data_IF_817684283350
#
_entry.id   IF_817684283350
#
_cell.length_a   1.000
_cell.length_b   1.000
_cell.length_c   1.000
_cell.angle_alpha   90.00
_cell.angle_beta   90.00
_cell.angle_gamma   90.00
#
_symmetry.space_group_name_H-M   'P 1'
#
loop_
_entity.id
_entity.type
_entity.pdbx_description
1 polymer ?
#
# COMPACT_ATOMS: atom_id res chain seq x y z
N UNK A 1 -21.27 -5.06 0.65
CA UNK A 1 -20.36 -5.14 1.61
C UNK A 1 -20.64 -5.95 3.17
N UNK A 2 -19.77 -6.37 3.46
CA UNK A 2 -20.33 -7.01 5.34
C UNK A 2 -19.81 -5.80 6.07
N UNK A 3 -20.78 -5.62 6.99
CA UNK A 3 -20.82 -4.93 8.41
C UNK A 3 -18.77 -4.79 9.23
N UNK A 4 -18.71 -6.10 8.83
CA UNK A 4 -16.72 -6.47 9.38
C UNK A 4 -15.79 -5.15 8.26
N UNK A 5 -16.36 -5.90 6.66
CA UNK A 5 -15.23 -5.16 6.08
C UNK A 5 -15.31 -3.51 6.17
N UNK A 6 -16.61 -2.81 5.94
CA UNK A 6 -16.64 -1.84 6.20
C UNK A 6 -16.07 -1.26 7.71
N UNK A 7 -16.21 -2.30 9.12
CA UNK A 7 -14.76 -1.49 9.93
C UNK A 7 -13.95 -1.98 9.58
N UNK A 8 -13.06 -2.95 9.00
CA UNK A 8 -12.05 -3.23 9.02
C UNK A 8 -11.14 -2.09 7.85
N UNK A 9 -11.75 -1.94 6.85
CA UNK A 9 -11.47 -0.44 6.03
C UNK A 9 -11.56 0.65 6.23
N UNK A 10 -12.49 0.78 7.29
CA UNK A 10 -12.32 2.27 7.80
C UNK A 10 -10.98 1.96 8.77
N UNK A 11 -11.17 1.50 10.05
CA UNK A 11 -9.84 1.05 10.64
C UNK A 11 -8.72 1.74 9.96
N UNK A 12 -8.32 0.52 9.22
CA UNK A 12 -6.83 0.41 7.83
C UNK A 12 -6.87 2.04 7.52
N UNK A 13 -8.17 2.97 6.77
CA UNK A 13 -7.92 4.40 6.66
C UNK A 13 -7.33 5.61 8.23
N UNK A 14 -7.54 4.65 9.08
CA UNK A 14 -7.88 5.83 10.09
C UNK A 14 -6.50 5.52 10.86
N UNK A 15 -5.69 3.97 10.86
CA UNK A 15 -4.49 3.65 11.12
C UNK A 15 -3.05 4.24 10.53
N UNK A 16 -3.34 4.00 9.06
CA UNK A 16 -2.21 4.42 8.07
C UNK A 16 -2.09 5.88 8.04
N UNK A 17 -3.40 7.14 8.63
CA UNK A 17 -3.44 8.16 8.82
C UNK A 17 -2.56 8.52 9.72
N UNK A 18 -3.13 8.02 11.17
CA UNK A 18 -1.79 8.07 12.15
C UNK A 18 -0.52 7.66 12.08
N UNK A 19 -0.30 6.55 11.13
CA UNK A 19 1.56 6.72 11.04
C UNK A 19 1.96 7.67 11.20
N UNK A 20 1.75 9.05 10.61
CA UNK A 20 2.53 10.11 10.25
C UNK A 20 2.51 11.28 11.07
N UNK A 21 1.65 11.11 12.27
CA UNK A 21 0.87 11.76 13.33
C UNK A 21 2.21 11.10 14.38
N UNK A 22 1.93 9.52 14.23
CA UNK A 22 3.33 9.04 15.25
C UNK A 22 5.06 8.61 15.19
N UNK A 23 4.43 9.13 13.79
CA UNK A 23 6.51 8.98 13.09
C UNK A 23 6.53 7.07 13.31
N UNK A 24 5.81 6.46 13.73
CA UNK A 24 5.86 4.96 13.13
C UNK A 24 5.04 4.46 11.86
N UNK A 25 5.97 4.05 10.78
CA UNK A 25 5.26 3.51 9.38
C UNK A 25 5.14 1.73 9.64
N UNK A 26 5.35 1.29 10.64
CA UNK A 26 4.40 0.35 10.97
C UNK A 26 3.77 0.07 11.98
N UNK A 27 3.02 0.61 12.44
CA UNK A 27 2.11 0.91 13.66
C UNK A 27 0.83 -0.05 13.55
N UNK A 28 0.51 -0.13 11.69
CA UNK A 28 -0.76 -1.14 11.31
C UNK A 28 -0.12 -2.66 11.56
N UNK A 29 0.98 -2.94 12.14
CA UNK A 29 1.38 -4.19 12.33
C UNK A 29 0.88 -4.50 14.08
N UNK A 30 1.25 -3.03 14.98
CA UNK A 30 0.81 -3.01 16.24
C UNK A 30 -0.86 -3.38 16.99
N UNK A 31 -1.42 -2.54 15.75
CA UNK A 31 -2.72 -3.00 15.62
C UNK A 31 -3.25 -4.43 15.05
N UNK A 32 -2.43 -4.65 14.48
CA UNK A 32 -2.79 -6.31 14.26
C UNK A 32 -2.62 -7.02 14.80
N UNK A 33 -2.06 -6.89 15.59
CA UNK A 33 -1.30 -7.85 16.69
C UNK A 33 -2.34 -7.88 18.47
N UNK A 34 -3.10 -6.67 18.34
CA UNK A 34 -3.90 -6.40 19.25
C UNK A 34 -5.65 -6.48 18.73
N UNK A 35 -5.49 -6.85 17.95
CA UNK A 35 -6.65 -7.27 16.40
C UNK A 35 -6.76 -8.56 16.88
N UNK A 36 -5.61 -9.46 16.65
CA UNK A 36 -5.70 -10.71 16.88
C UNK A 36 -5.79 -11.52 17.74
N UNK A 37 -5.62 -10.95 19.45
CA UNK A 37 -5.83 -11.54 20.27
C UNK A 37 -7.29 -11.38 20.62
N UNK A 38 -8.24 -10.08 20.55
CA UNK A 38 -9.47 -9.87 20.42
C UNK A 38 -10.57 -10.33 19.17
N UNK A 39 -10.55 -10.54 17.85
CA UNK A 39 -10.74 -11.24 17.16
C UNK A 39 -9.77 -11.37 15.88
N UNK A 40 -9.64 -13.04 15.25
CA UNK A 40 -9.41 -12.97 14.87
C UNK A 40 -9.70 -12.51 13.22
N UNK A 41 -10.86 -13.33 12.82
CA UNK A 41 -11.56 -12.73 11.40
C UNK A 41 -11.37 -11.72 11.21
N UNK A 42 -11.75 -10.39 11.84
CA UNK A 42 -11.80 -9.33 12.02
C UNK A 42 -9.88 -8.31 11.29
N UNK A 43 -9.11 -9.37 12.29
CA UNK A 43 -7.77 -8.90 11.90
C UNK A 43 -7.45 -9.30 10.55
N UNK A 44 -7.69 -10.17 10.31
CA UNK A 44 -7.46 -11.10 8.46
C UNK A 44 -8.25 -9.99 7.78
N UNK A 45 -9.24 -9.45 7.83
CA UNK A 45 -9.98 -8.28 6.67
C UNK A 45 -9.11 -7.09 7.09
N UNK A 46 -8.76 -6.27 8.22
CA UNK A 46 -8.13 -5.70 8.56
C UNK A 46 -7.01 -5.61 7.59
N UNK A 47 -6.35 -6.08 7.81
CA UNK A 47 -4.72 -6.38 7.18
C UNK A 47 -4.95 -6.78 5.42
N UNK A 48 -5.89 -7.35 4.91
CA UNK A 48 -6.46 -7.33 3.77
C UNK A 48 -6.92 -6.20 3.25
N UNK A 49 -7.23 -5.19 3.93
CA UNK A 49 -7.78 -3.51 4.01
C UNK A 49 -6.37 -3.23 3.58
N UNK A 50 -5.23 -3.18 4.51
CA UNK A 50 -4.04 -2.09 4.60
C UNK A 50 -3.18 -2.98 3.28
N UNK A 51 -3.17 -4.06 3.36
CA UNK A 51 -2.55 -4.08 2.62
C UNK A 51 -2.71 -3.63 0.70
N UNK A 52 -4.03 -3.80 0.69
CA UNK A 52 -4.68 -3.40 -0.62
C UNK A 52 -4.04 -1.89 -0.75
N UNK A 53 -4.35 -1.01 0.49
CA UNK A 53 -3.81 0.54 0.63
C UNK A 53 -2.58 0.87 -0.10
N UNK A 54 -1.85 -0.29 0.83
CA UNK A 54 -0.24 -0.30 0.57
C UNK A 54 0.33 -0.36 -0.78
N UNK A 55 -0.46 -1.44 -1.66
CA UNK A 55 -0.64 -1.75 -2.86
C UNK A 55 -0.62 -0.70 -4.07
N UNK A 56 -1.77 -0.17 -3.22
CA UNK A 56 -2.85 1.03 -4.45
C UNK A 56 -1.84 2.54 -4.53
N UNK A 57 -1.36 3.04 -3.08
CA UNK A 57 -0.18 3.54 -2.90
C UNK A 57 1.06 3.47 -3.94
N UNK A 58 1.57 2.58 -3.89
CA UNK A 58 2.61 2.48 -4.56
C UNK A 58 2.46 2.17 -6.20
N UNK A 59 1.03 1.32 -6.71
CA UNK A 59 0.58 1.89 -8.13
C UNK A 59 -0.10 3.00 -8.64
N UNK A 60 -0.25 3.53 -7.49
CA UNK A 60 -0.40 6.08 -8.29
C UNK A 60 1.04 6.00 -8.09
N UNK A 61 1.84 5.95 -7.27
CA UNK A 61 3.12 6.36 -7.65
C UNK A 61 3.95 5.82 -8.81
N UNK A 62 3.49 4.85 -9.38
CA UNK A 62 4.00 4.07 -10.34
C UNK A 62 3.26 4.87 -11.73
N UNK A 63 2.19 5.25 -11.36
CA UNK A 63 1.26 5.91 -12.01
C UNK A 63 1.88 7.49 -12.71
N UNK A 64 1.85 8.06 -11.87
CA UNK A 64 1.86 9.08 -11.53
C UNK A 64 3.42 9.47 -12.22
N UNK A 65 4.46 8.95 -12.39
CA UNK A 65 5.87 8.74 -12.69
C UNK A 65 5.70 8.44 -14.12
N UNK A 66 5.37 7.57 -14.59
CA UNK A 66 5.19 7.49 -15.88
C UNK A 66 4.48 7.83 -16.75
N UNK A 67 3.28 8.76 -16.24
CA UNK A 67 2.41 10.55 -16.68
C UNK A 67 3.57 11.53 -16.54
N UNK A 68 4.48 11.84 -15.63
CA UNK A 68 5.41 12.77 -15.59
C UNK A 68 6.31 12.63 -16.53
N UNK A 69 6.78 11.22 -16.80
CA UNK A 69 7.64 10.99 -18.14
C UNK A 69 7.02 11.42 -19.18
N UNK A 70 6.19 10.69 -19.26
CA UNK A 70 5.55 11.21 -20.41
C UNK A 70 5.20 12.44 -21.40
N UNK A 71 5.01 13.26 -19.99
CA UNK A 71 5.16 14.70 -20.39
C UNK A 71 6.12 15.55 -19.94
N UNK A 72 7.52 14.61 -20.27
CA UNK A 72 8.57 15.75 -20.78
C UNK A 72 8.56 16.62 -18.82
N UNK A 73 8.36 15.80 -18.12
CA UNK A 73 8.66 16.54 -16.63
C UNK A 73 10.08 15.86 -15.69
N UNK A 74 10.18 14.49 -16.27
CA UNK A 74 11.15 14.05 -15.36
C UNK A 74 11.61 12.58 -16.98
N UNK A 75 13.07 12.17 -16.87
CA UNK A 75 13.56 11.09 -17.69
C UNK A 75 13.05 9.96 -17.21
N UNK A 76 12.79 9.14 -18.67
CA UNK A 76 12.46 8.03 -18.39
C UNK A 76 13.18 7.15 -17.81
N UNK A 77 14.51 7.38 -17.46
CA UNK A 77 15.18 6.57 -16.30
C UNK A 77 15.07 6.75 -15.06
N UNK A 78 14.92 7.97 -14.58
CA UNK A 78 14.06 8.01 -13.15
C UNK A 78 12.28 7.71 -13.31
N UNK A 79 11.61 7.65 -14.23
CA UNK A 79 10.50 6.83 -14.03
C UNK A 79 10.68 5.22 -13.93
N UNK A 80 11.31 4.71 -14.14
CA UNK A 80 11.72 3.39 -14.15
C UNK A 80 12.87 2.86 -12.86
N UNK A 81 13.46 4.35 -12.18
CA UNK A 81 14.12 3.59 -11.12
C UNK A 81 13.52 3.93 -9.53
N UNK A 82 12.20 3.80 -9.56
CA UNK A 82 11.54 3.07 -8.07
C UNK A 82 11.53 1.86 -7.24
N UNK A 83 12.30 2.16 -6.73
CA UNK A 83 13.43 0.97 -5.29
C UNK A 83 12.43 -0.67 -5.74
N UNK A 84 10.67 -0.33 -6.00
CA UNK A 84 10.18 -1.29 -6.01
C UNK A 84 9.26 -1.65 -7.11
N UNK A 85 9.84 -1.24 -8.08
CA UNK A 85 9.27 -1.14 -9.28
C UNK A 85 9.37 -2.20 -9.92
N UNK A 86 8.23 -3.00 -10.43
CA UNK A 86 8.68 -4.53 -11.53
C UNK A 86 9.60 -4.49 -12.26
N UNK A 87 11.02 -5.07 -12.00
CA UNK A 87 11.98 -5.33 -12.69
C UNK A 87 11.58 -5.64 -14.15
N UNK A 88 11.86 -4.51 -15.53
CA UNK A 88 11.35 -5.51 -16.58
C UNK A 88 12.23 -6.25 -16.74
N UNK A 89 11.51 -7.41 -16.82
CA UNK A 89 11.65 -8.59 -17.28
C UNK A 89 11.70 -9.19 -19.00
N UNK A 90 11.41 -7.81 -19.97
CA UNK A 90 11.51 -8.08 -20.81
C UNK A 90 12.27 -8.54 -21.29
N UNK A 91 13.20 -9.68 -21.32
CA UNK A 91 14.61 -9.87 -22.02
C UNK A 91 14.81 -11.54 -21.83
N UNK A 92 14.11 -12.58 -21.31
CA UNK A 92 14.29 -13.77 -21.22
C UNK A 92 13.66 -14.73 -21.65
N UNK A 93 13.94 -14.79 -23.25
CA UNK A 93 13.15 -15.60 -24.00
C UNK A 93 13.80 -16.81 -23.96
N UNK A 94 13.21 -17.90 -23.74
CA UNK A 94 13.63 -19.75 -24.55
C UNK A 94 12.33 -19.99 -25.06
#
# INVERSE_FOLDING_TARGET
>A
MSALQLLADKLADDVLAAEAELGDDRFYEKVAQVLMAASPTFQEAYITSIRVRLAERRGREYLERALAAKRGLISEAEAGAGEDLPVDHAGSGH
#
